data_IF_215460131103
#
_entry.id   IF_215460131103
#
_cell.length_a   1.000
_cell.length_b   1.000
_cell.length_c   1.000
_cell.angle_alpha   90.00
_cell.angle_beta   90.00
_cell.angle_gamma   90.00
#
_symmetry.space_group_name_H-M   'P 1'
#
loop_
_entity.id
_entity.type
_entity.pdbx_description
1 polymer ?
#
# COMPACT_ATOMS: atom_id res chain seq x y z
N UNK A 1 12.64 -6.08 7.15
CA UNK A 1 12.05 -7.25 8.30
C UNK A 1 10.94 -6.69 7.88
N UNK A 2 10.27 -8.15 7.69
CA UNK A 2 9.04 -8.33 7.12
C UNK A 2 7.91 -7.41 7.91
N UNK A 3 7.25 -7.09 7.21
CA UNK A 3 6.10 -6.46 7.64
C UNK A 3 4.45 -6.98 8.15
N UNK A 4 3.84 -7.48 9.38
CA UNK A 4 3.11 -8.12 9.82
C UNK A 4 1.80 -7.94 8.82
N UNK A 5 1.35 -7.15 8.60
CA UNK A 5 0.13 -6.71 7.85
C UNK A 5 0.84 -6.13 6.47
N UNK A 6 0.87 -6.70 5.10
CA UNK A 6 1.16 -6.15 3.85
C UNK A 6 0.49 -5.49 2.95
N UNK A 7 -0.84 -5.02 3.71
CA UNK A 7 -1.68 -4.12 3.03
C UNK A 7 -2.88 -3.28 3.71
N UNK A 8 -3.13 -2.40 3.15
CA UNK A 8 -4.16 -1.40 4.29
C UNK A 8 -5.40 -1.48 3.42
N UNK A 9 -6.57 -1.13 4.08
CA UNK A 9 -8.43 -1.38 3.29
C UNK A 9 -8.31 -0.26 2.33
N UNK A 10 -7.35 1.29 2.16
CA UNK A 10 -7.13 2.07 0.98
C UNK A 10 -6.48 1.21 -0.07
N UNK A 11 -6.30 -0.07 -0.24
CA UNK A 11 -5.53 -0.32 -1.43
C UNK A 11 -3.94 -0.15 -1.36
N UNK A 12 -3.10 0.30 -0.33
CA UNK A 12 -1.83 0.59 -0.44
C UNK A 12 -1.17 -0.55 0.01
N UNK A 13 -0.60 -1.05 -0.72
CA UNK A 13 0.82 -2.27 -0.61
C UNK A 13 1.70 -2.10 0.67
N UNK A 14 1.28 -1.92 2.12
CA UNK A 14 2.44 -1.52 3.11
C UNK A 14 3.58 -2.42 2.97
N UNK A 15 3.60 -3.61 2.11
CA UNK A 15 4.92 -4.49 2.34
C UNK A 15 5.77 -3.85 1.64
N UNK A 16 5.67 -2.69 0.53
CA UNK A 16 6.64 -2.06 0.06
C UNK A 16 7.20 -0.39 0.91
N UNK A 17 6.43 0.14 1.55
CA UNK A 17 6.67 1.07 2.63
C UNK A 17 7.88 0.74 3.18
N UNK A 18 8.73 1.86 3.27
CA UNK A 18 10.14 1.66 3.83
C UNK A 18 10.05 2.27 5.31
N UNK A 19 8.87 2.28 6.31
CA UNK A 19 8.86 2.74 7.39
C UNK A 19 9.37 1.29 8.30
N UNK A 20 10.57 1.47 8.76
CA UNK A 20 10.57 0.43 10.03
C UNK A 20 10.07 0.32 11.05
N UNK A 21 9.59 1.28 11.63
CA UNK A 21 8.80 0.97 12.93
C UNK A 21 7.14 1.02 13.03
N UNK A 22 6.88 0.24 11.95
CA UNK A 22 5.70 -0.25 11.63
C UNK A 22 5.48 -1.38 10.99
N UNK A 23 4.37 -2.34 11.60
CA UNK A 23 4.37 -3.90 11.03
C UNK A 23 3.19 -3.67 10.12
N UNK A 24 2.36 -3.24 9.51
CA UNK A 24 1.43 -2.31 8.69
C UNK A 24 0.30 -2.35 9.36
N UNK A 25 -0.79 -1.93 8.60
CA UNK A 25 -2.27 -1.46 8.55
C UNK A 25 -2.86 -1.98 9.43
N UNK A 26 -2.95 -3.39 9.40
CA UNK A 26 -3.54 -4.04 10.70
C UNK A 26 -2.81 -5.08 11.43
N UNK A 27 -1.69 -4.40 11.64
CA UNK A 27 -0.57 -4.99 12.95
C UNK A 27 -1.17 -3.67 14.11
N UNK A 28 -1.18 -4.14 15.47
CA UNK A 28 -1.00 -3.33 16.58
C UNK A 28 0.82 -2.12 16.35
N UNK A 29 1.24 -2.62 16.05
CA UNK A 29 2.84 -1.72 16.11
C UNK A 29 2.38 -0.98 14.91
N UNK A 30 1.86 0.41 14.97
CA UNK A 30 2.19 1.14 13.82
C UNK A 30 2.23 2.63 14.07
N UNK A 31 2.99 3.48 13.05
CA UNK A 31 3.39 4.27 13.20
C UNK A 31 2.49 5.54 13.60
N UNK A 32 2.92 6.81 13.90
CA UNK A 32 1.16 7.80 13.84
C UNK A 32 0.79 7.87 12.84
N UNK A 33 1.26 7.85 11.36
CA UNK A 33 0.45 8.18 10.41
C UNK A 33 -0.58 7.35 10.10
N UNK A 34 -0.31 5.99 10.00
CA UNK A 34 -1.37 4.60 9.93
C UNK A 34 -1.88 4.76 11.41
N UNK A 35 -1.60 5.50 12.47
CA UNK A 35 -2.32 5.30 14.24
C UNK A 35 -3.64 6.83 13.86
N UNK A 36 -3.17 7.96 13.31
CA UNK A 36 -4.01 8.59 12.58
C UNK A 36 -4.98 8.56 11.34
N UNK A 37 -4.97 7.54 10.58
CA UNK A 37 -5.11 7.58 9.21
C UNK A 37 -6.87 7.12 9.19
N UNK A 38 -7.32 8.07 8.60
CA UNK A 38 -8.86 8.14 8.77
C UNK A 38 -9.40 7.06 7.76
N UNK A 39 -8.60 6.25 6.35
CA UNK A 39 -8.96 5.38 6.10
C UNK A 39 -9.18 4.15 6.73
N UNK A 40 -8.02 3.60 7.47
CA UNK A 40 -8.25 2.40 8.31
C UNK A 40 -9.48 2.35 9.56
N UNK A 41 -9.39 3.93 10.44
CA UNK A 41 -10.70 4.24 11.14
C UNK A 41 -11.64 3.64 10.71
N UNK A 42 -11.84 4.37 9.17
CA UNK A 42 -13.44 4.75 8.75
C UNK A 42 -13.63 2.96 8.10
N UNK A 43 -12.68 2.24 7.61
CA UNK A 43 -13.38 0.67 7.24
C UNK A 43 -13.22 -0.42 8.51
N UNK A 44 -12.74 0.22 9.78
CA UNK A 44 -12.91 -0.59 10.72
C UNK A 44 -14.62 -0.64 11.44
N UNK A 45 -14.96 0.99 11.49
CA UNK A 45 -15.76 1.41 11.78
C UNK A 45 -17.05 0.89 10.85
N UNK A 46 -17.08 0.77 9.81
CA UNK A 46 -18.02 0.25 8.38
C UNK A 46 -18.10 -1.25 8.20
N UNK A 47 -17.19 -1.96 9.20
CA UNK A 47 -16.96 -3.44 8.77
C UNK A 47 -16.43 -3.59 7.35
N UNK A 48 -15.57 -3.22 6.79
CA UNK A 48 -15.12 -3.06 5.47
C UNK A 48 -13.63 -3.53 5.30
N UNK A 49 -13.58 -4.62 4.30
CA UNK A 49 -11.89 -5.04 4.00
C UNK A 49 -10.98 -4.41 3.50
N UNK A 50 -11.79 -3.75 2.46
CA UNK A 50 -11.45 -2.72 1.22
C UNK A 50 -12.89 -1.40 1.26
N UNK A 51 -11.67 -0.33 0.84
CA UNK A 51 -12.55 0.46 0.57
C UNK A 51 -13.37 0.66 -0.76
N UNK A 52 -12.84 -0.27 -1.82
CA UNK A 52 -13.42 -0.58 -3.11
C UNK A 52 -14.78 -1.15 -2.54
N UNK A 53 -15.14 -1.59 -1.65
CA UNK A 53 -16.44 -2.26 -1.01
C UNK A 53 -17.54 -1.67 -0.41
N UNK A 54 -17.16 0.17 -0.26
CA UNK A 54 -17.90 0.68 0.82
C UNK A 54 -18.94 1.23 -0.58
N UNK A 55 -20.24 1.35 -0.05
CA UNK A 55 -21.26 1.83 -1.01
C UNK A 55 -20.97 3.26 -1.82
N UNK A 56 -19.87 4.18 -0.81
CA UNK A 56 -19.95 5.13 -1.64
C UNK A 56 -18.23 5.31 -2.27
N UNK A 57 -17.88 4.44 -2.65
CA UNK A 57 -16.74 4.43 -3.30
C UNK A 57 -16.51 4.63 -5.00
N UNK A 58 -15.47 5.73 -5.08
CA UNK A 58 -14.78 6.11 -4.15
C UNK A 58 -15.20 7.32 -3.49
N UNK A 59 -15.04 7.43 -2.20
CA UNK A 59 -15.36 8.81 -1.78
C UNK A 59 -14.89 10.28 -1.95
N UNK A 60 -14.97 11.13 -1.63
CA UNK A 60 -14.10 12.45 -1.66
C UNK A 60 -12.85 12.27 -1.32
N UNK A 61 -12.94 12.11 -0.14
CA UNK A 61 -11.52 11.96 0.61
C UNK A 61 -10.50 10.90 -0.09
N UNK A 62 -10.97 9.65 -0.16
CA UNK A 62 -10.28 8.82 -0.90
C UNK A 62 -10.24 9.00 -2.16
N UNK A 63 -10.55 9.87 -3.27
CA UNK A 63 -10.16 10.19 -4.26
C UNK A 63 -9.17 11.34 -4.61
N UNK A 64 -9.43 12.03 -3.10
CA UNK A 64 -8.48 13.09 -3.03
C UNK A 64 -6.49 12.99 -2.84
N UNK A 65 -7.09 11.85 -1.84
CA UNK A 65 -5.89 11.28 -1.27
C UNK A 65 -4.89 10.33 -2.34
N UNK A 66 -5.36 9.77 -3.55
CA UNK A 66 -5.18 8.42 -4.12
C UNK A 66 -4.24 9.67 -5.40
N UNK A 67 -4.74 10.77 -5.25
CA UNK A 67 -4.59 12.08 -6.68
C UNK A 67 -3.38 13.14 -5.83
N UNK A 68 -3.13 13.21 -4.89
CA UNK A 68 -1.89 13.62 -4.23
C UNK A 68 -0.94 13.79 -4.79
N UNK A 69 0.34 14.59 -4.22
CA UNK A 69 1.16 14.69 -4.76
C UNK A 69 2.39 13.21 -4.74
N UNK A 70 1.52 12.38 -3.84
CA UNK A 70 2.82 11.02 -3.94
C UNK A 70 2.32 10.10 -4.65
N UNK A 71 3.37 9.61 -5.04
CA UNK A 71 3.19 8.57 -6.35
C UNK A 71 2.81 6.83 -5.77
N UNK A 72 3.25 6.68 -4.86
CA UNK A 72 2.92 5.56 -4.12
C UNK A 72 1.18 5.94 -3.75
N UNK A 73 0.41 6.80 -3.73
CA UNK A 73 -0.97 6.94 -3.34
C UNK A 73 -1.28 6.40 -4.97
N UNK A 74 -1.23 7.07 -6.08
CA UNK A 74 -1.66 6.59 -7.52
C UNK A 74 -1.68 5.59 -7.54
N UNK A 75 -1.23 4.69 -6.93
CA UNK A 75 -1.04 3.14 -6.91
C UNK A 75 -2.87 2.74 -6.79
N UNK A 76 -3.08 3.57 -5.34
CA UNK A 76 -4.43 2.40 -4.90
C UNK A 76 -5.49 2.31 -5.86
N UNK A 77 -5.99 3.42 -6.56
CA UNK A 77 -7.18 3.53 -7.41
C UNK A 77 -7.18 2.23 -8.03
N UNK A 78 -5.94 1.95 -9.17
CA UNK A 78 -5.76 0.54 -9.42
C UNK A 78 -5.67 -0.79 -8.71
N UNK A 79 -5.62 -0.64 -7.75
CA UNK A 79 -5.30 -1.67 -6.38
C UNK A 79 -6.56 -2.08 -6.31
N UNK A 80 -7.33 -1.14 -5.94
CA UNK A 80 -8.94 -1.13 -5.74
C UNK A 80 -9.41 -1.69 -6.38
N UNK A 81 -9.72 -1.07 -8.17
CA UNK A 81 -10.30 -1.57 -8.95
C UNK A 81 -9.77 -3.23 -9.29
N UNK A 82 -8.40 -3.70 -9.02
CA UNK A 82 -8.05 -4.98 -9.08
C UNK A 82 -8.70 -5.78 -8.21
N UNK A 83 -8.57 -5.59 -7.03
CA UNK A 83 -9.45 -6.34 -6.00
C UNK A 83 -10.43 -6.65 -5.74
N UNK A 84 -11.51 -5.38 -6.41
CA UNK A 84 -12.86 -5.40 -6.68
C UNK A 84 -12.86 -6.34 -8.00
N UNK A 85 -12.09 -6.87 -8.86
CA UNK A 85 -12.23 -7.34 -10.44
C UNK A 85 -12.53 -9.17 -10.44
N UNK A 86 -10.84 -9.28 -9.28
CA UNK A 86 -9.89 -10.30 -9.28
C UNK A 86 -9.98 -10.83 -8.29
N UNK A 87 -10.54 -10.56 -7.22
CA UNK A 87 -10.03 -10.41 -5.45
C UNK A 87 -8.26 -10.19 -5.07
N UNK A 88 -8.81 -10.34 -3.67
CA UNK A 88 -7.68 -10.29 -2.67
C UNK A 88 -6.63 -11.14 -3.01
N UNK A 89 -6.56 -11.84 -2.78
CA UNK A 89 -5.52 -12.79 -2.72
C UNK A 89 -4.51 -12.95 -3.97
N UNK A 90 -5.16 -12.91 -5.36
CA UNK A 90 -4.72 -11.98 -6.76
C UNK A 90 -3.92 -11.08 -6.81
N UNK A 91 -4.40 -10.02 -5.95
CA UNK A 91 -4.13 -8.95 -6.01
C UNK A 91 -3.28 -9.10 -4.98
N UNK A 92 -2.71 -9.36 -3.58
CA UNK A 92 -1.82 -9.65 -2.93
C UNK A 92 -0.42 -10.36 -3.63
N UNK A 93 -0.62 -11.26 -4.61
CA UNK A 93 0.30 -12.00 -5.29
C UNK A 93 1.05 -11.24 -6.38
N UNK A 94 0.43 -10.56 -7.19
CA UNK A 94 0.57 -9.21 -7.60
C UNK A 94 1.37 -8.48 -7.36
N UNK A 95 1.10 -7.83 -5.88
CA UNK A 95 2.05 -6.79 -5.33
C UNK A 95 3.15 -7.69 -4.95
N UNK A 96 3.14 -8.34 -4.26
CA UNK A 96 4.51 -9.32 -3.88
C UNK A 96 5.62 -9.83 -4.68
N UNK A 97 4.81 -9.86 -6.35
CA UNK A 97 5.65 -9.89 -7.47
C UNK A 97 6.06 -8.27 -8.28
N UNK A 98 5.24 -7.21 -8.14
CA UNK A 98 5.62 -5.98 -8.39
C UNK A 98 6.82 -5.40 -7.84
N UNK A 99 6.55 -5.87 -6.04
CA UNK A 99 6.88 -5.10 -4.91
C UNK A 99 8.80 -5.85 -4.59
N UNK A 100 9.24 -6.75 -5.65
CA UNK A 100 9.93 -7.60 -5.49
C UNK A 100 11.75 -7.54 -6.87
N UNK A 101 12.38 -7.15 -6.01
CA UNK A 101 13.60 -7.59 -6.96
C UNK A 101 13.75 -8.06 -8.25
N UNK A 102 13.85 -8.10 -9.54
CA UNK A 102 13.88 -8.59 -10.34
C UNK A 102 15.10 -9.80 -10.53
N UNK A 103 15.70 -9.18 -9.94
CA UNK A 103 17.71 -10.23 -9.91
C UNK A 103 17.57 -10.69 -8.46
N UNK A 104 17.80 -10.18 -7.36
CA UNK A 104 17.58 -11.66 -6.26
C UNK A 104 16.74 -11.77 -5.80
N UNK A 105 15.28 -11.56 -6.05
CA UNK A 105 14.53 -11.42 -5.26
C UNK A 105 13.80 -10.87 -3.68
N UNK A 106 14.84 -10.02 -3.67
CA UNK A 106 14.49 -9.43 -2.44
C UNK A 106 13.49 -8.19 -2.53
N UNK A 107 12.65 -8.16 -1.24
CA UNK A 107 11.23 -7.13 -1.05
C UNK A 107 11.92 -5.60 -1.31
N UNK A 108 11.70 -5.11 -2.37
CA UNK A 108 11.54 -3.45 -2.22
C UNK A 108 10.94 -2.62 -2.33
N UNK A 109 10.97 -1.43 -1.80
CA UNK A 109 10.12 -0.26 -1.04
C UNK A 109 10.12 0.88 -2.23
N UNK A 110 8.91 1.16 -2.29
CA UNK A 110 8.58 2.76 -2.81
C UNK A 110 9.55 3.42 -3.84
N UNK A 111 10.54 4.03 -2.89
CA UNK A 111 11.26 5.16 -2.97
C UNK A 111 13.08 4.22 -3.03
N UNK A 112 13.16 3.07 -3.10
CA UNK A 112 14.47 2.37 -2.98
C UNK A 112 15.20 2.78 -4.54
N UNK A 113 16.00 3.54 -4.50
CA UNK A 113 16.70 3.48 -5.73
C UNK A 113 17.64 2.44 -5.94
N UNK A 114 18.19 1.64 -5.58
CA UNK A 114 19.40 0.47 -4.93
C UNK A 114 18.53 -0.59 -4.30
N UNK A 115 18.60 -2.00 -4.96
CA UNK A 115 18.63 -3.34 -3.95
C UNK A 115 19.98 -3.54 -3.71
N UNK A 116 19.70 -4.21 -2.32
CA UNK A 116 20.75 -4.59 -1.42
C UNK A 116 22.04 -5.40 -2.83
N UNK A 117 21.28 -6.20 -3.36
CA UNK A 117 22.37 -7.01 -4.47
C UNK A 117 22.91 -6.00 -5.74
N UNK A 118 22.48 -4.45 -5.23
CA UNK A 118 23.53 -3.91 -6.12
C UNK A 118 22.72 -3.24 -7.53
N UNK A 119 21.46 -3.77 -7.80
CA UNK A 119 20.81 -3.53 -8.86
C UNK A 119 20.18 -2.42 -8.59
N UNK A 120 20.03 -1.26 -9.88
CA UNK A 120 19.60 0.00 -9.57
C UNK A 120 17.95 -0.75 -10.00
N UNK A 121 16.98 0.10 -9.47
CA UNK A 121 15.89 -0.02 -9.51
C UNK A 121 15.09 1.30 -10.02
N UNK A 122 14.06 0.93 -10.97
CA UNK A 122 13.15 2.18 -11.05
C UNK A 122 12.01 2.62 -10.12
N UNK A 123 12.88 3.30 -9.16
CA UNK A 123 11.71 3.85 -8.14
C UNK A 123 11.66 5.33 -8.35
N UNK A 124 10.08 5.89 -7.61
CA UNK A 124 10.02 7.21 -7.91
C UNK A 124 10.70 7.97 -7.01
N UNK A 125 11.05 9.04 -7.32
CA UNK A 125 10.83 10.74 -6.79
C UNK A 125 10.37 10.84 -5.29
N UNK A 126 10.78 11.54 -4.39
CA UNK A 126 9.95 11.55 -3.25
C UNK A 126 9.51 12.90 -3.45
N UNK A 127 8.23 13.62 -3.38
CA UNK A 127 8.19 15.32 -3.66
C UNK A 127 8.31 15.86 -2.72
N UNK A 128 8.48 16.76 -3.05
CA UNK A 128 9.40 18.50 -2.42
C UNK A 128 8.00 18.45 -1.25
#
# INVERSE_FOLDING_TARGET
MVKQSKYGPCGLYCGACGVTDCGGCQSDRIDDYVRNCTFRRCSQEKHLDFCCFCNDFPCEELNTFMHDKWPHHWTMEPNLQFIKMEGFSAWLQKQEKEWSCQNCGSEITWYQQKCECGRTLDAWEVPE
#
